data_IF_924393288468
#
_entry.id   IF_924393288468
#
_cell.length_a   1.000
_cell.length_b   1.000
_cell.length_c   1.000
_cell.angle_alpha   90.00
_cell.angle_beta   90.00
_cell.angle_gamma   90.00
#
_symmetry.space_group_name_H-M   'P 1'
#
loop_
_entity.id
_entity.type
_entity.pdbx_description
1 polymer ?
#
# COMPACT_ATOMS: atom_id res chain seq x y z
N UNK A 1 -15.48 -1.16 1.35
CA UNK A 1 -14.08 -0.34 1.76
C UNK A 1 -14.89 0.95 2.98
N UNK A 2 -14.69 1.37 3.58
CA UNK A 2 -15.14 2.83 4.65
C UNK A 2 -14.38 3.48 4.32
N UNK A 3 -14.37 4.48 3.53
CA UNK A 3 -13.05 5.87 3.85
C UNK A 3 -13.63 6.64 5.14
N UNK A 4 -13.07 6.56 5.82
CA UNK A 4 -13.04 7.97 7.09
C UNK A 4 -12.36 9.37 7.18
N UNK A 5 -13.03 10.05 6.98
CA UNK A 5 -12.50 11.55 6.70
C UNK A 5 -12.80 12.47 8.26
N UNK A 6 -11.60 12.49 9.67
CA UNK A 6 -11.57 13.20 10.52
C UNK A 6 -11.19 14.64 10.05
N UNK A 7 -12.41 15.41 9.40
CA UNK A 7 -12.88 16.65 9.04
C UNK A 7 -12.70 17.82 10.33
N UNK A 8 -10.90 18.04 10.86
CA UNK A 8 -10.98 19.28 11.48
C UNK A 8 -10.65 20.76 11.11
N UNK A 9 -10.83 20.52 9.88
CA UNK A 9 -10.57 22.11 8.67
C UNK A 9 -9.49 22.37 8.46
N UNK A 10 -8.18 21.53 8.37
CA UNK A 10 -7.06 22.31 8.48
C UNK A 10 -6.16 20.86 7.54
N UNK A 11 -5.11 21.17 7.35
CA UNK A 11 -3.74 20.72 6.80
C UNK A 11 -2.56 21.26 7.42
N UNK A 12 -2.23 20.82 8.43
CA UNK A 12 -1.10 21.79 9.29
C UNK A 12 -1.40 22.94 9.12
N UNK A 13 -0.83 23.84 9.01
CA UNK A 13 -1.77 25.17 9.25
C UNK A 13 -2.41 25.72 8.09
N UNK A 14 -2.97 25.16 6.86
CA UNK A 14 -3.52 25.75 6.03
C UNK A 14 -4.88 25.12 6.06
N UNK A 15 -5.87 26.38 6.09
CA UNK A 15 -7.06 25.81 5.98
C UNK A 15 -8.20 24.77 5.22
N UNK A 16 -8.71 24.29 5.35
CA UNK A 16 -9.35 23.28 4.35
C UNK A 16 -9.79 24.11 2.82
N UNK A 17 -10.19 25.71 3.30
CA UNK A 17 -10.80 26.18 2.42
C UNK A 17 -9.88 26.76 1.20
N UNK A 18 -8.30 26.54 1.25
CA UNK A 18 -7.17 26.48 0.46
C UNK A 18 -7.00 24.92 -0.19
N UNK A 19 -7.20 23.97 0.19
CA UNK A 19 -6.81 22.85 0.06
C UNK A 19 -7.99 22.55 -1.11
N UNK A 20 -9.68 22.71 -1.01
CA UNK A 20 -10.61 21.72 -1.32
C UNK A 20 -11.53 22.54 -1.56
N UNK A 21 -12.07 22.77 -3.16
CA UNK A 21 -13.81 24.15 -3.42
C UNK A 21 -14.39 23.95 -2.49
N UNK A 22 -14.89 24.89 -1.80
CA UNK A 22 -15.79 25.02 -0.53
C UNK A 22 -15.49 24.85 0.71
N UNK A 23 -14.02 23.95 1.04
CA UNK A 23 -13.30 23.41 2.09
C UNK A 23 -14.38 22.46 2.74
N UNK A 24 -14.95 21.34 1.36
CA UNK A 24 -15.68 20.60 1.98
C UNK A 24 -15.54 19.13 0.54
N UNK A 25 -14.67 17.74 0.92
CA UNK A 25 -14.36 17.00 -0.20
C UNK A 25 -15.29 16.14 -0.27
N UNK A 26 -16.29 15.98 0.77
CA UNK A 26 -17.69 14.78 0.74
C UNK A 26 -18.38 15.74 -0.34
N UNK A 27 -18.58 17.09 -0.77
CA UNK A 27 -19.52 17.90 -1.46
C UNK A 27 -19.27 17.41 -2.67
N UNK A 28 -17.59 17.80 -2.70
CA UNK A 28 -16.92 17.78 -3.94
C UNK A 28 -17.13 16.53 -5.02
N UNK A 29 -16.85 14.95 -4.10
CA UNK A 29 -17.03 13.89 -4.33
C UNK A 29 -18.51 13.47 -4.87
N UNK A 30 -19.97 14.05 -4.32
CA UNK A 30 -20.89 13.46 -4.67
C UNK A 30 -21.35 13.30 -5.95
N UNK A 31 -21.02 13.54 -7.10
CA UNK A 31 -20.59 13.44 -8.44
C UNK A 31 -20.19 12.16 -8.83
N UNK A 32 -19.55 11.37 -7.72
CA UNK A 32 -18.94 10.22 -8.28
C UNK A 32 -20.09 8.89 -8.17
N UNK A 33 -20.41 8.07 -8.96
CA UNK A 33 -21.42 7.12 -8.89
C UNK A 33 -20.91 6.13 -8.10
N UNK A 34 -21.92 5.35 -7.40
CA UNK A 34 -21.46 3.78 -6.50
C UNK A 34 -20.80 4.28 -5.18
N UNK A 35 -20.19 5.80 -4.77
CA UNK A 35 -20.15 5.86 -3.31
C UNK A 35 -21.21 6.87 -2.69
N UNK A 36 -21.15 5.60 -1.19
CA UNK A 36 -22.41 6.27 -0.37
C UNK A 36 -21.57 7.42 0.23
N UNK A 37 -21.92 8.75 0.45
CA UNK A 37 -21.40 9.75 1.08
C UNK A 37 -22.24 10.28 1.85
N UNK A 38 -21.68 9.92 3.70
CA UNK A 38 -22.06 10.19 4.85
C UNK A 38 -21.77 11.62 5.29
N UNK A 39 -22.27 12.51 6.05
CA UNK A 39 -21.35 13.80 6.74
C UNK A 39 -22.42 13.79 7.87
N UNK A 40 -21.48 14.55 9.12
CA UNK A 40 -22.28 14.71 10.59
C UNK A 40 -21.24 15.41 10.95
N UNK A 41 -22.03 15.87 12.40
CA UNK A 41 -20.68 16.28 13.38
C UNK A 41 -19.90 15.03 14.20
N UNK A 42 -18.95 15.30 14.40
CA UNK A 42 -18.21 14.06 14.86
C UNK A 42 -17.99 14.83 16.68
N UNK A 43 -18.39 15.71 16.67
CA UNK A 43 -18.19 16.31 18.15
C UNK A 43 -19.36 16.09 19.00
N UNK A 44 -20.69 16.08 18.25
CA UNK A 44 -22.10 15.02 19.02
C UNK A 44 -21.89 13.74 18.85
N UNK A 45 -21.85 13.27 20.43
CA UNK A 45 -21.77 11.86 20.45
C UNK A 45 -22.74 10.98 19.91
N UNK A 46 -24.20 11.31 19.67
CA UNK A 46 -24.92 10.47 19.49
C UNK A 46 -25.11 10.49 17.64
N UNK A 47 -24.90 12.14 17.38
CA UNK A 47 -24.82 11.74 16.25
C UNK A 47 -23.73 10.92 15.24
N UNK A 48 -22.48 10.83 16.04
CA UNK A 48 -21.86 10.58 15.52
C UNK A 48 -21.51 9.29 15.88
N UNK A 49 -21.96 8.43 16.77
CA UNK A 49 -22.45 6.70 16.93
C UNK A 49 -23.35 6.08 16.07
N UNK A 50 -24.35 7.26 15.26
CA UNK A 50 -25.11 7.09 14.57
C UNK A 50 -24.79 6.79 13.02
N UNK A 51 -24.13 8.37 12.71
CA UNK A 51 -23.03 7.87 11.38
C UNK A 51 -22.16 6.87 11.31
N UNK A 52 -21.39 6.72 12.01
CA UNK A 52 -20.35 5.71 12.34
C UNK A 52 -21.24 3.82 12.09
N UNK A 53 -22.08 3.47 12.95
CA UNK A 53 -22.70 2.61 12.73
C UNK A 53 -23.39 2.01 11.55
N UNK A 54 -24.44 3.40 10.97
CA UNK A 54 -24.89 3.23 9.44
C UNK A 54 -23.89 3.07 8.25
N UNK A 55 -22.69 3.37 8.58
CA UNK A 55 -21.90 3.95 8.00
C UNK A 55 -21.13 2.61 7.52
N UNK A 56 -20.76 1.77 9.08
CA UNK A 56 -20.26 0.60 8.82
C UNK A 56 -21.13 -0.64 8.13
N UNK A 57 -22.45 -0.37 8.98
CA UNK A 57 -23.54 -1.60 8.27
C UNK A 57 -23.79 -1.55 6.99
N UNK A 58 -23.37 -0.24 6.49
CA UNK A 58 -23.67 -0.37 4.98
C UNK A 58 -22.47 -0.81 4.40
N UNK A 59 -21.46 -0.70 5.05
CA UNK A 59 -20.33 -1.53 3.91
C UNK A 59 -20.03 -3.02 4.25
N UNK A 60 -20.47 -3.30 5.60
CA UNK A 60 -20.75 -4.83 5.30
C UNK A 60 -22.31 -5.63 4.64
N UNK A 61 -23.38 -4.92 4.78
CA UNK A 61 -24.16 -5.06 4.30
C UNK A 61 -24.36 -5.63 2.77
N UNK A 62 -23.89 -3.86 2.41
CA UNK A 62 -24.24 -4.01 0.75
C UNK A 62 -22.92 -4.16 -0.39
N UNK A 63 -22.03 -4.44 0.62
CA UNK A 63 -20.34 -4.57 0.29
C UNK A 63 -19.75 -3.49 -0.99
N UNK A 64 -20.47 -2.28 -1.05
CA UNK A 64 -20.23 -1.15 -1.28
C UNK A 64 -19.20 -0.19 -0.45
N UNK A 65 -18.89 1.01 -1.24
CA UNK A 65 -17.71 2.07 -0.54
C UNK A 65 -18.53 2.66 -0.19
N UNK A 66 -18.45 3.32 1.03
CA UNK A 66 -18.59 4.66 1.53
C UNK A 66 -17.34 5.82 2.28
N UNK A 67 -18.32 6.71 2.06
CA UNK A 67 -17.47 7.87 2.47
C UNK A 67 -17.91 8.60 3.93
N UNK A 68 -17.34 8.69 4.71
CA UNK A 68 -17.99 9.12 6.17
C UNK A 68 -17.02 9.98 6.84
N UNK A 69 -17.47 11.79 6.03
CA UNK A 69 -17.13 13.02 6.97
C UNK A 69 -17.48 13.48 7.84
N UNK A 70 -16.60 13.13 8.99
CA UNK A 70 -16.98 14.17 10.27
C UNK A 70 -16.34 15.19 10.71
N UNK A 71 -17.12 16.26 11.35
CA UNK A 71 -16.72 17.17 11.04
C UNK A 71 -15.73 17.41 12.62
N UNK A 72 -14.30 17.61 13.23
CA UNK A 72 -14.05 17.41 14.39
C UNK A 72 -13.58 18.92 14.73
N UNK A 73 -13.10 19.45 15.97
CA UNK A 73 -12.19 20.24 16.45
C UNK A 73 -10.69 20.02 16.36
N UNK A 74 -9.92 20.90 15.85
CA UNK A 74 -8.48 20.74 16.04
C UNK A 74 -7.83 21.29 17.74
N UNK A 75 -8.14 20.72 18.68
CA UNK A 75 -7.62 21.29 19.89
C UNK A 75 -6.38 21.63 20.34
N UNK A 76 -5.42 20.52 19.65
CA UNK A 76 -3.70 20.83 19.54
C UNK A 76 -3.30 21.24 18.43
N UNK A 77 -1.72 21.46 18.42
CA UNK A 77 -0.70 21.36 17.68
C UNK A 77 -1.09 20.56 16.18
N UNK A 78 -0.66 21.05 15.34
CA UNK A 78 -0.06 19.09 14.33
C UNK A 78 0.38 18.40 14.60
N UNK A 79 1.39 18.72 15.65
CA UNK A 79 2.85 18.15 16.20
C UNK A 79 2.89 19.15 17.63
N UNK A 80 3.43 18.27 18.46
CA UNK A 80 3.38 18.65 20.00
C UNK A 80 4.32 20.11 20.49
N UNK A 81 5.04 20.18 19.08
CA UNK A 81 5.74 21.67 18.77
C UNK A 81 5.09 22.64 18.08
N UNK A 82 3.31 22.63 17.91
CA UNK A 82 2.98 23.16 16.93
C UNK A 82 1.81 24.20 17.77
N UNK A 83 2.13 25.78 17.81
CA UNK A 83 2.19 26.59 18.94
C UNK A 83 0.34 26.85 18.25
N UNK A 84 -0.40 26.82 17.26
CA UNK A 84 -1.08 27.06 16.14
C UNK A 84 -1.97 28.47 16.44
N UNK A 85 -0.28 29.68 16.19
CA UNK A 85 -0.27 30.76 16.44
C UNK A 85 -0.97 31.60 14.53
N UNK A 86 -1.30 30.22 14.03
CA UNK A 86 -1.90 31.18 12.41
C UNK A 86 -3.71 30.75 12.65
N UNK A 87 -4.18 30.36 13.67
CA UNK A 87 -5.43 30.16 14.35
C UNK A 87 -5.82 31.58 14.72
N UNK A 88 -6.98 31.96 14.52
CA UNK A 88 -7.40 33.32 15.41
C UNK A 88 -8.27 33.02 16.60
N UNK A 89 -8.09 33.68 17.60
CA UNK A 89 -8.47 33.62 18.77
C UNK A 89 -9.89 33.24 18.77
N UNK A 90 -10.73 33.25 18.32
CA UNK A 90 -12.08 32.96 18.26
C UNK A 90 -12.03 31.86 17.36
N UNK A 91 -11.35 31.31 16.24
CA UNK A 91 -11.24 29.94 16.20
C UNK A 91 -10.68 29.07 16.82
N UNK A 92 -9.56 29.52 18.00
CA UNK A 92 -9.23 28.21 19.25
C UNK A 92 -10.64 28.27 19.63
N UNK A 93 -11.18 29.39 20.34
CA UNK A 93 -12.59 29.38 21.39
C UNK A 93 -13.49 28.63 20.69
N UNK A 94 -13.93 28.27 19.46
CA UNK A 94 -15.17 27.39 18.96
C UNK A 94 -14.47 26.37 18.76
N UNK A 95 -13.13 25.95 18.69
CA UNK A 95 -13.02 24.68 18.72
C UNK A 95 -13.07 24.06 20.02
N UNK A 96 -12.72 24.77 21.26
CA UNK A 96 -12.29 24.25 22.66
C UNK A 96 -14.21 23.78 22.94
N UNK A 97 -14.97 25.39 22.61
CA UNK A 97 -16.24 25.30 23.35
C UNK A 97 -17.16 23.80 22.30
N UNK A 98 -16.35 23.42 21.26
CA UNK A 98 -16.44 21.73 20.90
C UNK A 98 -15.94 20.67 20.76
N UNK A 99 -15.16 20.52 22.36
CA UNK A 99 -14.79 19.64 22.58
C UNK A 99 -15.45 18.34 22.56
N UNK A 100 -15.23 17.42 22.07
CA UNK A 100 -16.38 16.01 22.29
C UNK A 100 -16.04 15.58 23.64
N UNK A 101 -15.10 15.31 24.10
CA UNK A 101 -15.01 14.62 25.35
C UNK A 101 -15.91 15.50 26.44
N UNK A 102 -15.76 17.15 26.44
CA UNK A 102 -16.81 17.88 27.16
C UNK A 102 -17.88 17.72 26.62
N UNK A 103 -18.60 16.92 25.48
CA UNK A 103 -20.00 17.06 24.78
C UNK A 103 -20.29 15.69 25.41
N UNK A 104 -19.74 14.72 25.19
CA UNK A 104 -19.37 13.12 25.43
C UNK A 104 -19.98 13.15 27.18
N UNK A 105 -18.92 14.14 28.21
CA UNK A 105 -19.35 14.02 29.39
C UNK A 105 -20.70 14.65 29.60
N UNK A 106 -21.38 15.97 29.35
CA UNK A 106 -22.78 15.93 28.86
C UNK A 106 -23.48 15.24 29.00
N UNK A 107 -23.49 14.30 28.08
CA UNK A 107 -24.70 13.68 27.42
C UNK A 107 -24.39 12.11 28.22
N UNK A 108 -23.20 11.49 28.74
CA UNK A 108 -23.16 10.65 30.04
C UNK A 108 -23.82 11.01 31.30
N UNK A 109 -23.09 12.32 31.66
CA UNK A 109 -23.45 12.69 32.84
C UNK A 109 -24.41 13.37 33.20
N UNK A 110 -25.28 12.97 34.18
CA UNK A 110 -25.84 11.88 34.75
C UNK A 110 -26.27 10.61 34.65
N UNK A 111 -26.78 10.87 33.42
CA UNK A 111 -27.77 10.44 32.34
C UNK A 111 -27.72 8.62 32.71
N UNK A 112 -26.09 8.40 32.30
CA UNK A 112 -25.80 6.93 32.04
C UNK A 112 -24.79 6.59 33.05
N UNK A 113 -23.77 7.88 33.70
CA UNK A 113 -23.08 7.52 34.66
C UNK A 113 -22.89 8.58 35.82
N UNK A 114 -22.71 8.32 37.25
CA UNK A 114 -22.61 9.36 37.71
C UNK A 114 -20.75 9.73 37.87
N UNK A 115 -20.75 11.46 38.24
CA UNK A 115 -19.58 12.08 37.99
C UNK A 115 -18.30 11.25 38.76
N UNK A 116 -18.67 10.66 39.93
CA UNK A 116 -17.90 9.82 40.76
C UNK A 116 -17.19 8.58 39.56
N UNK A 117 -18.06 7.75 38.80
CA UNK A 117 -17.69 6.90 37.82
C UNK A 117 -16.93 7.43 36.58
N UNK A 118 -17.42 8.40 36.13
CA UNK A 118 -16.58 9.26 35.71
C UNK A 118 -15.50 9.68 35.74
N UNK A 119 -14.94 10.29 36.52
CA UNK A 119 -13.58 10.87 37.71
C UNK A 119 -12.70 9.26 37.41
N UNK A 120 -13.32 8.18 37.87
CA UNK A 120 -12.55 6.80 38.15
C UNK A 120 -12.10 6.58 36.30
N UNK A 121 -13.10 6.44 35.49
CA UNK A 121 -12.10 6.18 34.26
C UNK A 121 -11.24 7.50 33.95
N UNK A 122 -11.36 8.67 34.03
CA UNK A 122 -10.25 9.17 33.64
C UNK A 122 -8.99 9.36 35.03
N UNK A 123 -9.11 8.80 35.75
CA UNK A 123 -7.72 8.26 36.48
C UNK A 123 -7.54 6.80 36.21
N UNK A 124 -7.88 5.94 35.41
CA UNK A 124 -7.52 5.02 34.69
C UNK A 124 -6.85 5.09 33.74
N UNK A 125 -7.39 5.91 32.87
CA UNK A 125 -6.79 6.47 31.60
C UNK A 125 -4.98 7.10 31.78
N UNK A 126 -5.00 8.39 32.80
CA UNK A 126 -3.93 9.00 33.37
C UNK A 126 -3.07 7.71 33.94
N UNK A 127 -3.52 6.30 34.75
CA UNK A 127 -2.11 5.77 35.35
C UNK A 127 -1.91 4.61 34.03
N UNK A 128 -2.80 4.26 33.09
CA UNK A 128 -2.54 3.62 31.94
C UNK A 128 -1.49 4.20 31.15
N UNK A 129 -1.55 5.61 30.94
CA UNK A 129 0.01 6.54 30.01
C UNK A 129 0.78 6.37 30.78
N UNK A 130 0.86 7.10 32.18
CA UNK A 130 1.81 6.94 32.94
C UNK A 130 2.91 5.32 33.08
N UNK A 131 2.06 4.49 33.81
CA UNK A 131 2.39 2.74 33.17
C UNK A 131 3.10 2.56 32.05
N UNK A 132 2.77 2.91 31.05
CA UNK A 132 3.86 2.64 29.55
C UNK A 132 4.24 3.69 29.46
N UNK A 133 4.36 5.06 30.24
CA UNK A 133 5.85 5.95 30.03
C UNK A 133 7.08 5.26 30.89
N UNK A 134 6.61 4.50 32.07
CA UNK A 134 8.12 3.60 32.84
C UNK A 134 8.20 2.92 31.93
N UNK A 135 7.27 1.93 31.27
CA UNK A 135 7.88 0.67 30.42
C UNK A 135 8.65 1.05 29.40
N UNK A 136 7.91 1.91 28.76
CA UNK A 136 9.11 2.94 27.31
C UNK A 136 10.34 3.40 28.24
N UNK A 137 10.79 3.90 28.95
CA UNK A 137 11.80 4.52 30.02
C UNK A 137 12.94 3.63 30.27
N UNK A 138 12.33 2.35 30.61
CA UNK A 138 12.75 1.04 30.97
C UNK A 138 13.47 0.26 29.80
N UNK A 139 13.50 0.60 28.35
CA UNK A 139 13.76 -0.05 27.53
C UNK A 139 14.89 0.22 26.97
N UNK A 140 15.91 -0.38 26.75
CA UNK A 140 17.54 -0.52 26.21
C UNK A 140 17.23 0.36 25.01
N UNK A 141 18.29 1.01 24.98
CA UNK A 141 18.75 1.62 23.98
C UNK A 141 18.49 0.98 22.40
N UNK A 142 18.31 1.03 21.59
CA UNK A 142 18.56 0.04 20.42
C UNK A 142 19.65 -0.02 19.88
N UNK A 143 20.41 -0.96 19.25
CA UNK A 143 21.65 -1.77 19.19
C UNK A 143 21.84 -0.98 17.67
N UNK A 144 22.75 0.33 17.48
CA UNK A 144 22.81 0.77 16.06
C UNK A 144 23.77 -0.51 15.37
N UNK A 145 24.23 -1.79 15.72
CA UNK A 145 24.86 -2.70 14.85
C UNK A 145 23.71 -3.52 14.09
N UNK A 146 22.33 -3.38 14.34
CA UNK A 146 21.35 -3.87 13.86
C UNK A 146 20.18 -2.86 12.62
N UNK A 147 21.24 -1.67 13.03
CA UNK A 147 20.47 -1.07 11.60
C UNK A 147 20.03 -1.35 10.27
N UNK A 148 21.25 -2.32 9.89
CA UNK A 148 20.87 -3.03 8.32
C UNK A 148 19.91 -4.63 8.55
N UNK A 149 19.61 -4.44 9.90
CA UNK A 149 18.40 -6.02 9.58
C UNK A 149 17.06 -5.42 9.29
N UNK A 150 17.01 -6.69 8.23
CA UNK A 150 15.95 -7.05 7.38
C UNK A 150 15.36 -6.12 6.39
N UNK A 151 16.46 -5.20 5.91
CA UNK A 151 16.98 -4.49 4.56
C UNK A 151 16.24 -5.45 3.56
N UNK A 152 16.89 -6.58 3.38
CA UNK A 152 15.82 -8.33 2.54
C UNK A 152 15.94 -9.20 3.91
N UNK A 153 15.28 -10.09 2.83
CA UNK A 153 15.54 -11.37 3.91
C UNK A 153 15.83 -11.83 4.22
N UNK A 154 15.81 -11.93 5.58
CA UNK A 154 17.15 -12.83 6.26
C UNK A 154 16.92 -13.96 6.24
N UNK A 155 18.10 -14.62 6.79
CA UNK A 155 17.89 -16.79 7.15
C UNK A 155 18.74 -16.06 9.04
N UNK A 156 17.78 -17.31 10.17
CA UNK A 156 17.90 -17.39 11.27
C UNK A 156 19.65 -17.97 11.32
N UNK A 157 19.67 -18.49 12.57
CA UNK A 157 21.23 -19.69 12.98
C UNK A 157 21.22 -20.87 12.21
N UNK A 158 19.85 -21.31 11.91
CA UNK A 158 19.95 -22.67 11.46
C UNK A 158 19.76 -22.77 10.15
N UNK A 159 20.02 -21.25 9.51
CA UNK A 159 19.74 -21.65 8.05
C UNK A 159 18.61 -21.62 7.48
N UNK A 160 17.07 -21.27 8.33
CA UNK A 160 15.27 -20.72 7.98
C UNK A 160 15.69 -19.61 7.51
N UNK A 161 14.74 -19.05 6.56
CA UNK A 161 13.91 -17.67 6.18
C UNK A 161 13.56 -17.05 7.52
N UNK A 162 13.97 -16.43 7.99
CA UNK A 162 13.41 -15.57 9.11
C UNK A 162 11.76 -14.59 8.43
N UNK A 163 10.59 -15.47 8.22
CA UNK A 163 9.87 -15.35 7.83
C UNK A 163 8.99 -13.90 8.42
N UNK A 164 8.65 -12.71 7.58
CA UNK A 164 7.69 -11.76 8.06
C UNK A 164 6.09 -12.02 8.88
N UNK A 165 5.94 -11.34 9.44
CA UNK A 165 4.19 -11.64 9.95
C UNK A 165 3.54 -11.34 9.16
N UNK A 166 3.67 -10.49 8.12
CA UNK A 166 2.63 -10.33 7.23
C UNK A 166 2.90 -9.97 6.06
N UNK A 167 2.38 -10.50 4.91
CA UNK A 167 2.37 -10.17 3.43
C UNK A 167 3.36 -11.47 2.77
N UNK A 168 3.07 -11.27 1.47
CA UNK A 168 3.73 -12.38 -0.08
C UNK A 168 3.12 -14.02 0.73
N UNK A 169 3.63 -14.76 0.22
CA UNK A 169 3.47 -16.10 0.10
C UNK A 169 4.10 -16.94 1.37
N UNK A 170 5.28 -16.47 1.67
CA UNK A 170 6.44 -17.36 2.15
C UNK A 170 5.56 -17.34 3.64
N UNK A 171 4.92 -16.66 4.62
CA UNK A 171 4.62 -16.80 5.80
C UNK A 171 3.15 -17.58 5.74
N UNK A 172 2.79 -18.06 4.71
CA UNK A 172 1.35 -18.61 4.63
C UNK A 172 2.01 -20.42 4.20
N UNK A 173 3.24 -20.60 3.99
CA UNK A 173 3.86 -21.88 3.59
C UNK A 173 3.33 -22.56 2.20
N UNK A 174 3.10 -21.52 1.47
CA UNK A 174 2.58 -21.61 0.01
C UNK A 174 3.67 -21.77 -0.88
N UNK A 175 4.20 -23.23 -0.87
CA UNK A 175 5.44 -23.36 -1.95
C UNK A 175 4.59 -23.93 -3.49
N UNK A 176 5.57 -23.48 -4.38
CA UNK A 176 5.40 -23.47 -5.57
C UNK A 176 5.77 -24.34 -5.89
N UNK A 177 5.41 -25.61 -6.92
CA UNK A 177 6.27 -26.53 -6.68
C UNK A 177 7.47 -26.38 -8.27
N UNK A 178 8.08 -27.47 -8.11
CA UNK A 178 8.85 -27.60 -8.82
C UNK A 178 8.79 -28.19 -10.18
N UNK A 179 9.11 -27.83 -11.67
CA UNK A 179 8.46 -28.47 -11.99
C UNK A 179 9.40 -29.45 -12.80
N UNK A 180 9.51 -29.75 -14.05
CA UNK A 180 9.97 -31.32 -14.30
C UNK A 180 11.42 -30.80 -14.57
N UNK A 181 12.12 -31.35 -13.71
CA UNK A 181 14.09 -31.33 -14.37
C UNK A 181 14.39 -31.79 -15.61
N UNK A 182 13.82 -32.34 -16.43
CA UNK A 182 13.72 -32.87 -18.17
C UNK A 182 13.43 -32.08 -19.20
N UNK A 183 14.79 -31.48 -19.57
CA UNK A 183 14.46 -30.37 -20.66
C UNK A 183 13.74 -31.16 -21.43
N UNK A 184 12.81 -30.37 -22.45
CA UNK A 184 12.11 -30.72 -23.55
C UNK A 184 12.24 -30.33 -24.34
N UNK A 185 13.71 -30.05 -25.66
CA UNK A 185 14.06 -29.08 -26.16
C UNK A 185 13.18 -28.67 -27.64
N UNK A 186 13.06 -27.79 -28.04
CA UNK A 186 11.97 -27.28 -29.24
C UNK A 186 12.90 -26.88 -30.48
N UNK A 187 13.00 -27.49 -31.54
CA UNK A 187 14.07 -26.94 -32.58
C UNK A 187 13.78 -25.12 -32.97
N UNK A 188 13.09 -24.82 -32.35
CA UNK A 188 13.05 -23.47 -32.84
C UNK A 188 13.79 -22.45 -31.18
N UNK A 189 14.54 -21.65 -31.98
CA UNK A 189 14.70 -20.33 -30.72
C UNK A 189 14.31 -19.52 -30.57
N UNK A 190 13.47 -18.82 -29.09
CA UNK A 190 13.11 -18.24 -28.77
C UNK A 190 13.62 -17.08 -28.53
N UNK A 191 12.94 -15.73 -28.45
CA UNK A 191 13.36 -14.27 -27.95
C UNK A 191 13.16 -14.21 -26.71
N UNK A 192 13.45 -13.02 -26.08
CA UNK A 192 13.31 -12.86 -24.96
C UNK A 192 11.53 -12.62 -24.43
N UNK A 193 11.15 -12.00 -24.95
CA UNK A 193 9.48 -12.04 -25.13
C UNK A 193 8.83 -13.01 -24.70
N UNK A 194 9.10 -13.78 -25.55
CA UNK A 194 8.56 -15.35 -25.95
C UNK A 194 8.74 -15.46 -24.72
N UNK A 195 10.32 -15.76 -23.80
CA UNK A 195 10.51 -16.40 -22.95
C UNK A 195 10.21 -15.90 -21.79
N UNK A 196 9.78 -14.56 -21.26
CA UNK A 196 8.94 -14.07 -20.21
C UNK A 196 7.42 -14.43 -19.99
N UNK A 197 6.57 -14.38 -21.28
CA UNK A 197 5.64 -15.09 -21.72
C UNK A 197 5.12 -15.86 -21.17
N UNK A 198 6.15 -16.90 -21.79
CA UNK A 198 6.11 -18.86 -21.22
C UNK A 198 6.56 -19.05 -19.89
N UNK A 199 7.14 -17.97 -19.66
CA UNK A 199 7.24 -18.24 -17.92
C UNK A 199 6.17 -17.87 -16.92
N UNK A 200 5.97 -16.59 -17.14
CA UNK A 200 4.74 -16.23 -16.72
C UNK A 200 3.31 -17.19 -16.65
N UNK A 201 2.82 -17.82 -17.97
CA UNK A 201 1.89 -18.55 -17.89
C UNK A 201 2.42 -20.03 -17.40
N UNK A 202 3.49 -20.35 -17.11
CA UNK A 202 3.81 -21.37 -15.78
C UNK A 202 3.88 -21.41 -14.84
N UNK A 203 3.97 -19.89 -14.29
CA UNK A 203 3.97 -19.46 -13.25
C UNK A 203 2.52 -19.18 -12.71
N UNK A 204 2.03 -18.29 -13.20
CA UNK A 204 0.11 -18.52 -13.37
C UNK A 204 -0.98 -20.02 -13.39
N UNK A 205 -0.18 -20.97 -13.23
CA UNK A 205 -0.41 -22.49 -13.64
C UNK A 205 0.01 -22.79 -12.30
N UNK A 206 0.87 -22.81 -11.89
CA UNK A 206 1.96 -23.64 -10.76
C UNK A 206 1.32 -22.54 -9.35
N UNK A 207 0.99 -21.25 -9.55
CA UNK A 207 0.42 -20.60 -8.36
C UNK A 207 -1.35 -19.85 -8.55
N UNK A 208 -1.66 -20.52 -7.45
CA UNK A 208 -3.22 -19.92 -7.62
C UNK A 208 -3.24 -18.27 -7.29
N UNK A 209 -1.88 -17.80 -6.39
CA UNK A 209 -2.02 -16.55 -5.67
C UNK A 209 -1.38 -15.49 -6.69
N UNK A 210 -0.74 -15.74 -7.67
CA UNK A 210 -0.03 -15.10 -8.55
C UNK A 210 -1.18 -13.88 -9.01
N UNK A 211 -1.24 -12.77 -9.42
CA UNK A 211 -1.62 -12.08 -10.07
C UNK A 211 -0.81 -10.85 -10.91
N UNK A 212 -1.22 -11.04 -12.59
CA UNK A 212 -0.52 -10.00 -13.25
C UNK A 212 -1.31 -8.77 -13.90
N UNK A 213 -0.80 -7.68 -13.53
CA UNK A 213 -1.90 -6.64 -13.79
C UNK A 213 -0.85 -5.64 -14.67
N UNK A 214 -1.60 -4.35 -14.84
CA UNK A 214 -1.44 -3.21 -15.81
C UNK A 214 -2.22 -2.55 -17.02
N UNK A 215 -1.44 -1.39 -17.51
CA UNK A 215 -2.06 -0.83 -17.98
C UNK A 215 -1.62 -1.81 -19.44
N UNK A 216 -3.17 -2.53 -20.34
CA UNK A 216 -3.08 -2.90 -22.03
C UNK A 216 -2.79 -4.50 -21.35
N UNK A 217 -2.59 -4.84 -19.76
CA UNK A 217 -2.16 -5.85 -19.54
C UNK A 217 -2.69 -7.38 -19.92
N UNK A 218 -4.17 -7.04 -19.64
CA UNK A 218 -5.49 -8.05 -19.94
C UNK A 218 -5.59 -8.30 -21.55
N UNK A 219 -6.77 -7.97 -21.97
CA UNK A 219 -7.41 -8.61 -23.61
C UNK A 219 -5.82 -8.47 -24.37
N UNK A 220 -5.34 -7.15 -24.47
CA UNK A 220 -4.05 -6.89 -25.35
C UNK A 220 -2.89 -7.67 -25.36
N UNK A 221 -2.61 -7.97 -23.85
CA UNK A 221 -1.61 -8.62 -23.31
C UNK A 221 -0.20 -7.88 -23.81
N UNK A 222 -0.31 -6.78 -22.93
CA UNK A 222 0.65 -5.61 -22.43
C UNK A 222 1.15 -4.81 -23.88
N UNK A 223 1.44 -3.73 -23.66
CA UNK A 223 2.05 -2.91 -25.14
C UNK A 223 3.04 -3.55 -25.56
N UNK A 224 3.79 -4.45 -25.34
CA UNK A 224 4.66 -4.87 -25.83
C UNK A 224 4.70 -6.68 -26.27
N UNK A 225 3.82 -7.45 -25.73
CA UNK A 225 2.75 -8.63 -25.84
C UNK A 225 3.48 -9.59 -24.89
N UNK A 226 4.11 -9.22 -24.30
CA UNK A 226 4.36 -10.01 -22.83
C UNK A 226 3.65 -10.93 -22.24
N UNK A 227 2.32 -10.59 -22.10
CA UNK A 227 1.02 -11.40 -21.43
C UNK A 227 0.36 -11.77 -22.68
N UNK A 228 0.43 -11.59 -23.72
CA UNK A 228 -0.35 -12.09 -25.02
C UNK A 228 -0.91 -13.57 -25.02
N UNK A 229 -2.48 -13.32 -24.54
CA UNK A 229 -3.59 -14.84 -24.16
C UNK A 229 -3.00 -15.53 -23.34
N UNK A 230 -2.75 -14.72 -22.14
CA UNK A 230 -2.93 -14.97 -20.80
C UNK A 230 -3.63 -14.61 -19.94
N UNK A 231 -4.56 -13.93 -20.43
CA UNK A 231 -5.77 -13.54 -20.00
C UNK A 231 -6.95 -14.20 -20.18
N UNK A 232 -6.84 -14.86 -21.47
CA UNK A 232 -8.15 -15.85 -21.68
C UNK A 232 -7.33 -17.60 -20.79
N UNK A 233 -6.45 -17.59 -21.11
CA UNK A 233 -5.91 -18.96 -20.49
C UNK A 233 -6.12 -18.93 -18.91
N UNK A 234 -5.93 -18.17 -18.59
CA UNK A 234 -6.10 -18.07 -16.38
C UNK A 234 -6.66 -17.06 -16.11
N UNK A 235 -7.55 -16.49 -16.76
CA UNK A 235 -8.81 -15.66 -16.47
C UNK A 235 -8.64 -14.19 -15.93
N UNK A 236 -10.10 -13.32 -16.63
CA UNK A 236 -10.34 -11.61 -15.83
C UNK A 236 -9.37 -11.89 -14.13
N UNK A 237 -9.87 -12.39 -13.34
CA UNK A 237 -9.30 -12.33 -11.91
C UNK A 237 -7.89 -12.73 -11.58
N UNK A 238 -7.03 -12.89 -12.49
CA UNK A 238 -5.60 -13.08 -12.29
C UNK A 238 -4.92 -12.45 -13.36
N UNK A 239 -4.97 -12.23 -14.23
CA UNK A 239 -4.32 -11.65 -15.63
C UNK A 239 -5.56 -10.70 -15.82
N UNK A 240 -5.46 -9.34 -15.65
CA UNK A 240 -6.33 -8.08 -15.60
C UNK A 240 -5.65 -6.68 -15.76
N UNK A 241 -6.66 -5.36 -16.97
CA UNK A 241 -6.26 -4.14 -16.54
C UNK A 241 -6.57 -3.43 -15.44
N UNK A 242 -5.91 -2.60 -15.34
CA UNK A 242 -5.68 -1.36 -14.24
C UNK A 242 -5.97 0.14 -14.72
N UNK A 243 -6.90 1.02 -14.08
CA UNK A 243 -6.32 2.38 -14.12
C UNK A 243 -5.29 2.42 -14.80
N UNK A 244 -5.38 3.91 -15.35
CA UNK A 244 -3.88 4.42 -15.88
C UNK A 244 -3.34 5.52 -14.80
N UNK A 245 -2.99 4.36 -13.72
CA UNK A 245 -2.31 5.33 -12.58
C UNK A 245 -1.11 4.36 -12.18
N UNK A 246 0.06 4.89 -12.28
CA UNK A 246 1.28 3.87 -12.02
C UNK A 246 1.03 3.60 -10.21
N UNK A 247 1.06 4.94 -9.46
CA UNK A 247 1.23 5.21 -8.45
C UNK A 247 -0.05 3.75 -7.85
N UNK A 248 -1.32 3.95 -8.53
CA UNK A 248 -2.35 2.68 -7.93
C UNK A 248 -2.39 1.69 -8.06
N UNK A 249 -1.47 1.30 -9.63
CA UNK A 249 -1.11 -0.05 -9.41
C UNK A 249 0.15 -0.31 -8.75
N UNK A 250 0.78 0.36 -8.35
CA UNK A 250 2.12 0.08 -7.17
C UNK A 250 1.52 -0.15 -5.73
N UNK A 251 0.41 0.73 -5.12
CA UNK A 251 -0.12 0.91 -3.96
C UNK A 251 -0.98 -0.28 -3.99
N UNK A 252 -1.54 -1.19 -5.13
CA UNK A 252 -2.80 -2.01 -5.37
C UNK A 252 -1.75 -3.22 -5.15
N UNK A 253 -0.14 -3.31 -5.71
CA UNK A 253 0.54 -4.37 -5.62
C UNK A 253 0.89 -4.25 -3.63
N UNK A 254 1.37 -3.56 -3.34
CA UNK A 254 1.34 -3.70 -2.03
C UNK A 254 -0.01 -4.06 -1.27
N UNK A 255 -1.10 -3.87 -1.32
CA UNK A 255 -1.71 -4.26 -0.73
C UNK A 255 -2.35 -6.00 -1.28
N UNK A 256 -2.04 -6.19 -2.32
CA UNK A 256 -2.27 -7.65 -2.52
C UNK A 256 -1.39 -8.63 -1.80
N UNK A 257 0.06 -7.82 -2.33
CA UNK A 257 1.07 -8.56 -1.27
C UNK A 257 1.19 -8.52 -0.01
N UNK A 258 0.43 -7.64 1.08
CA UNK A 258 -0.26 -7.58 2.48
C UNK A 258 -0.76 -9.14 2.33
N UNK A 259 -2.39 -8.63 1.35
CA UNK A 259 -3.19 -9.83 1.88
C UNK A 259 -2.63 -11.48 1.26
N UNK A 260 -1.35 -11.67 0.85
CA UNK A 260 -0.73 -12.87 1.02
C UNK A 260 -0.96 -13.48 -0.67
N UNK A 261 -0.72 -12.46 -1.59
CA UNK A 261 -1.14 -12.51 -3.00
C UNK A 261 0.63 -12.76 -3.29
N UNK A 262 0.72 -13.33 -4.64
CA UNK A 262 2.04 -12.87 -5.05
C UNK A 262 1.57 -11.88 -6.50
N UNK A 263 1.67 -10.30 -6.39
CA UNK A 263 1.84 -9.36 -7.62
C UNK A 263 2.68 -9.07 -8.27
N UNK A 264 1.83 -9.12 -9.46
CA UNK A 264 3.17 -8.99 -10.59
C UNK A 264 2.94 -7.74 -11.94
N UNK A 265 3.24 -6.73 -10.95
CA UNK A 265 2.88 -5.51 -11.91
C UNK A 265 3.35 -4.80 -13.34
N UNK A 266 2.83 -4.54 -14.43
CA UNK A 266 3.49 -4.02 -15.38
C UNK A 266 3.22 -2.46 -15.12
N UNK A 267 4.33 -1.80 -15.47
CA UNK A 267 4.33 -0.78 -15.64
C UNK A 267 4.75 -0.40 -17.33
N UNK A 268 4.58 0.49 -17.78
CA UNK A 268 4.27 0.47 -19.47
C UNK A 268 5.96 0.56 -20.29
N UNK A 269 6.28 1.56 -19.53
CA UNK A 269 7.57 2.15 -19.83
C UNK A 269 8.52 2.51 -18.56
N UNK A 270 9.87 2.58 -18.10
CA UNK A 270 10.30 3.00 -17.13
C UNK A 270 9.96 4.65 -16.72
N UNK A 271 9.86 5.34 -17.74
CA UNK A 271 9.82 6.86 -17.59
C UNK A 271 8.49 6.98 -16.43
N UNK A 272 7.65 6.09 -16.75
CA UNK A 272 5.94 6.05 -15.79
C UNK A 272 6.15 5.36 -14.57
N UNK A 273 7.38 4.83 -13.87
CA UNK A 273 7.19 4.59 -12.84
C UNK A 273 8.08 5.75 -11.95
N UNK A 274 8.22 6.72 -12.37
CA UNK A 274 8.10 8.39 -11.50
C UNK A 274 7.40 8.52 -10.98
N UNK A 275 5.98 8.78 -11.67
CA UNK A 275 5.21 9.42 -10.35
C UNK A 275 4.21 8.42 -9.45
N UNK A 276 4.91 7.13 -9.48
CA UNK A 276 4.66 5.92 -8.40
C UNK A 276 6.20 6.06 -7.23
N UNK A 277 6.88 6.67 -7.71
CA UNK A 277 8.20 6.70 -6.99
C UNK A 277 8.03 6.55 -5.26
N UNK A 278 7.03 7.37 -4.63
CA UNK A 278 6.85 7.26 -2.98
C UNK A 278 6.21 5.63 -2.33
N UNK A 279 5.03 5.35 -3.56
CA UNK A 279 4.78 3.65 -3.39
C UNK A 279 6.10 2.83 -3.54
N UNK A 280 6.58 3.18 -4.60
CA UNK A 280 7.76 1.90 -4.71
C UNK A 280 8.79 2.46 -3.70
N UNK A 281 9.23 3.76 -3.16
CA UNK A 281 10.09 3.98 -2.04
C UNK A 281 9.08 2.76 -0.43
N UNK A 282 7.83 3.40 -0.55
CA UNK A 282 7.02 2.66 0.76
C UNK A 282 7.13 1.08 0.75
N UNK A 283 7.32 0.66 -0.29
CA UNK A 283 7.34 -0.61 -0.78
C UNK A 283 8.54 -1.39 -0.43
N UNK A 284 9.96 -1.10 -0.68
CA UNK A 284 11.05 -1.45 -0.31
C UNK A 284 12.05 -1.37 0.83
N UNK A 285 11.00 0.02 1.37
CA UNK A 285 11.96 0.13 3.27
C UNK A 285 10.75 -0.59 4.12
N UNK A 286 9.69 -1.21 3.46
CA UNK A 286 8.80 -1.77 4.42
C UNK A 286 8.98 -2.61 5.77
N UNK A 287 9.99 -4.07 4.81
CA UNK A 287 10.45 -4.84 5.98
C UNK A 287 11.79 -4.32 6.51
N UNK A 288 12.20 -3.39 5.97
CA UNK A 288 13.31 -2.76 7.08
C UNK A 288 12.62 -2.29 8.31
N UNK A 289 11.48 -0.76 7.70
CA UNK A 289 11.00 -0.12 8.71
C UNK A 289 10.17 -0.02 9.75
N UNK A 290 9.25 -1.61 9.45
CA UNK A 290 8.59 -2.32 10.02
C UNK A 290 9.16 -3.53 10.96
N UNK A 291 10.46 -3.34 11.32
CA UNK A 291 11.47 -4.69 11.84
C UNK A 291 10.50 -5.97 11.44
N UNK A 292 10.71 -6.26 10.08
CA UNK A 292 10.53 -7.43 9.58
C UNK A 292 8.57 -7.88 9.60
N UNK A 293 7.66 -7.18 10.51
CA UNK A 293 6.43 -7.12 10.96
C UNK A 293 5.70 -7.35 9.30
N UNK A 294 5.99 -6.65 8.81
CA UNK A 294 5.21 -6.53 7.11
C UNK A 294 6.79 -6.82 6.16
N UNK A 295 5.91 -7.34 4.74
CA UNK A 295 6.91 -7.10 3.36
C UNK A 295 5.68 -7.27 2.62
N UNK A 296 6.42 -6.54 1.21
CA UNK A 296 5.17 -6.63 0.36
C UNK A 296 6.16 -7.13 -0.98
N UNK A 297 6.33 -8.32 -1.07
CA UNK A 297 7.25 -9.02 -2.20
C UNK A 297 6.08 -9.16 -3.48
N UNK A 298 7.30 -8.52 -4.42
CA UNK A 298 6.65 -8.80 -5.91
C UNK A 298 7.15 -8.69 -6.52
N UNK A 299 6.86 -8.45 -7.90
CA UNK A 299 7.54 -8.56 -9.28
C UNK A 299 7.18 -7.24 -10.11
N UNK A 300 8.12 -6.21 -10.11
CA UNK A 300 7.34 -4.86 -10.60
C UNK A 300 8.03 -5.18 -12.60
N UNK A 301 7.60 -5.59 -13.07
CA UNK A 301 7.69 -5.56 -14.54
C UNK A 301 7.91 -4.26 -15.39
N UNK A 302 9.10 -4.19 -15.78
CA UNK A 302 9.44 -2.71 -16.93
C UNK A 302 10.02 -2.92 -17.75
N UNK A 303 9.64 -2.41 -18.65
CA UNK A 303 10.24 -2.43 -20.00
C UNK A 303 11.07 -0.63 -20.46
N UNK A 304 12.12 -1.19 -20.64
CA UNK A 304 13.68 -0.60 -20.58
C UNK A 304 14.24 -0.32 -22.08
N UNK A 305 14.85 0.54 -22.00
CA UNK A 305 16.21 1.04 -23.25
C UNK A 305 15.38 1.66 -24.31
N UNK A 306 15.83 1.43 -25.23
CA UNK A 306 15.74 2.06 -26.66
C UNK A 306 15.10 1.23 -27.81
N UNK A 307 14.33 1.42 -28.56
CA UNK A 307 13.94 0.56 -29.86
C UNK A 307 13.82 1.85 -31.20
N UNK A 308 14.86 1.20 -32.20
CA UNK A 308 15.10 2.34 -33.12
C UNK A 308 14.73 3.47 -33.06
N UNK A 309 14.10 4.74 -32.54
CA UNK A 309 13.82 6.62 -32.67
C UNK A 309 13.66 6.08 -31.03
N UNK A 310 15.05 7.05 -30.51
CA UNK A 310 14.37 7.59 -28.83
C UNK A 310 14.10 8.75 -28.96
N UNK A 311 12.84 8.41 -27.43
CA UNK A 311 12.26 9.61 -26.98
C UNK A 311 12.56 9.89 -25.70
N UNK A 312 12.32 10.98 -24.92
CA UNK A 312 13.23 11.36 -23.33
C UNK A 312 12.03 10.28 -22.60
N UNK A 313 10.90 9.60 -23.05
CA UNK A 313 9.85 9.03 -21.97
C UNK A 313 9.47 7.46 -22.55
N UNK A 314 9.69 7.46 -23.58
CA UNK A 314 9.81 5.58 -23.89
C UNK A 314 11.20 5.04 -24.25
N UNK A 315 12.28 5.93 -23.57
CA UNK A 315 14.18 5.18 -24.06
C UNK A 315 14.90 4.99 -22.78
N UNK A 316 14.60 5.17 -21.84
CA UNK A 316 14.79 4.81 -20.45
C UNK A 316 15.03 4.01 -19.65
N UNK A 317 16.22 3.07 -18.92
CA UNK A 317 16.56 2.28 -18.50
C UNK A 317 16.40 2.86 -17.02
N UNK A 318 17.65 3.83 -16.62
CA UNK A 318 17.89 4.11 -15.08
C UNK A 318 17.79 3.54 -13.92
N UNK A 319 18.37 2.52 -14.06
CA UNK A 319 18.04 1.33 -13.59
C UNK A 319 19.23 2.01 -11.95
N UNK A 320 20.28 2.48 -11.92
CA UNK A 320 21.14 3.40 -11.21
C UNK A 320 20.15 3.61 -9.98
N UNK A 321 19.24 4.39 -10.18
CA UNK A 321 18.44 4.75 -9.17
C UNK A 321 17.44 3.86 -8.35
N UNK A 322 17.59 2.69 -8.72
CA UNK A 322 16.67 1.75 -8.62
C UNK A 322 17.76 0.32 -7.33
N UNK A 323 18.93 0.30 -8.16
CA UNK A 323 19.98 0.06 -7.31
C UNK A 323 20.50 0.74 -5.48
N UNK A 324 20.34 1.90 -5.73
CA UNK A 324 20.39 2.59 -4.72
C UNK A 324 19.09 2.57 -3.20
N UNK A 325 17.98 1.60 -4.21
CA UNK A 325 16.78 1.67 -3.45
C UNK A 325 16.85 0.49 -2.48
N UNK A 326 16.27 0.59 -1.28
CA UNK A 326 16.68 0.23 0.25
C UNK A 326 15.45 -0.85 0.04
N UNK A 327 16.03 -2.41 0.06
CA UNK A 327 15.27 -3.21 -0.12
C UNK A 327 14.57 -3.83 -1.35
N UNK A 328 14.95 -3.54 -2.43
CA UNK A 328 14.77 -3.49 -3.71
C UNK A 328 15.72 -4.35 -4.71
N UNK A 329 15.22 -6.02 -5.26
CA UNK A 329 16.17 -6.33 -6.09
C UNK A 329 15.84 -6.00 -7.22
N UNK A 330 17.11 -5.97 -8.19
CA UNK A 330 16.63 -5.23 -9.46
C UNK A 330 17.35 -6.75 -10.33
N UNK A 331 16.73 -6.62 -11.14
CA UNK A 331 17.20 -8.26 -12.41
C UNK A 331 17.19 -7.50 -14.02
N UNK A 332 18.14 -7.56 -14.83
CA UNK A 332 18.23 -6.90 -15.89
C UNK A 332 18.64 -8.21 -17.02
N UNK A 333 17.85 -8.83 -17.43
CA UNK A 333 18.27 -10.23 -18.29
C UNK A 333 18.67 -9.37 -19.61
N UNK A 334 19.54 -10.44 -19.65
CA UNK A 334 20.66 -10.14 -21.06
C UNK A 334 19.92 -10.68 -22.50
N UNK A 335 19.30 -12.09 -22.38
CA UNK A 335 19.09 -13.07 -23.13
C UNK A 335 17.81 -13.43 -22.83
N UNK A 336 17.42 -14.25 -23.28
CA UNK A 336 16.02 -15.04 -23.21
C UNK A 336 16.72 -16.58 -22.17
N UNK A 337 17.44 -16.97 -21.77
CA UNK A 337 17.64 -17.63 -20.86
C UNK A 337 17.62 -17.07 -19.07
N UNK A 338 18.20 -15.80 -18.74
CA UNK A 338 18.37 -15.24 -18.05
C UNK A 338 17.09 -14.67 -17.77
N UNK A 339 16.54 -14.56 -18.50
CA UNK A 339 15.09 -14.00 -17.87
C UNK A 339 14.20 -15.00 -17.40
N UNK A 340 14.62 -16.32 -18.21
CA UNK A 340 13.41 -17.37 -17.50
C UNK A 340 13.88 -17.78 -15.88
N UNK A 341 15.52 -17.68 -16.06
CA UNK A 341 16.23 -17.86 -14.63
C UNK A 341 16.17 -16.62 -13.21
N UNK A 342 16.13 -15.42 -13.79
CA UNK A 342 16.04 -14.33 -13.26
C UNK A 342 14.43 -13.86 -12.42
N UNK A 343 13.54 -13.93 -13.56
CA UNK A 343 12.57 -13.92 -13.07
C UNK A 343 11.98 -14.80 -12.60
N UNK A 344 11.71 -16.53 -12.82
CA UNK A 344 11.38 -17.49 -11.61
C UNK A 344 11.92 -17.19 -10.25
N UNK A 345 13.11 -16.67 -10.44
CA UNK A 345 13.93 -16.41 -9.23
C UNK A 345 13.26 -14.89 -8.13
N UNK A 346 12.76 -14.28 -8.88
CA UNK A 346 11.98 -13.38 -8.61
C UNK A 346 10.72 -13.91 -8.10
N UNK A 347 10.13 -14.08 -8.69
CA UNK A 347 8.31 -14.92 -8.61
C UNK A 347 8.86 -15.70 -7.40
N UNK A 348 9.12 -16.49 -7.13
CA UNK A 348 9.42 -17.41 -5.89
C UNK A 348 10.19 -16.90 -4.85
N UNK A 349 11.10 -15.78 -4.96
CA UNK A 349 11.55 -14.93 -4.04
C UNK A 349 10.96 -14.33 -2.79
N UNK A 350 11.28 -13.87 -1.81
CA UNK A 350 10.78 -13.26 -0.76
C UNK A 350 11.08 -11.82 -0.51
N UNK A 351 11.78 -11.26 -1.32
CA UNK A 351 11.98 -9.74 -1.74
C UNK A 351 11.42 -9.64 -2.91
N UNK A 352 10.75 -7.83 -2.73
CA UNK A 352 10.41 -7.04 -4.02
C UNK A 352 11.81 -6.95 -5.35
N UNK A 353 10.93 -7.16 -5.99
CA UNK A 353 11.85 -7.17 -7.62
C UNK A 353 11.24 -6.19 -8.41
N UNK A 354 12.57 -5.90 -8.95
CA UNK A 354 12.74 -4.65 -10.40
C UNK A 354 13.09 -5.61 -11.22
N UNK A 355 11.87 -6.09 -12.33
CA UNK A 355 12.55 -7.15 -13.32
C UNK A 355 12.19 -6.04 -14.60
N UNK A 356 13.62 -5.58 -15.59
CA UNK A 356 13.82 -4.35 -16.44
C UNK A 356 14.03 -5.53 -17.68
N UNK A 357 12.68 -5.11 -18.53
CA UNK A 357 12.63 -5.80 -20.07
C UNK A 357 13.07 -4.87 -20.69
N UNK A 358 14.52 -5.48 -21.66
CA UNK A 358 15.58 -4.80 -22.59
C UNK A 358 14.57 -4.67 -23.99
N UNK A 359 13.51 -3.77 -24.57
CA UNK A 359 12.81 -3.45 -25.37
C UNK A 359 13.32 -4.11 -26.81
N UNK A 360 14.62 -4.27 -26.92
CA UNK A 360 15.66 -4.79 -28.42
C UNK A 360 14.97 -5.80 -28.41
N UNK A 361 15.37 -7.02 -26.79
CA UNK A 361 16.19 -8.12 -27.30
C UNK A 361 14.70 -9.50 -26.67
#
# INVERSE_FOLDING_TARGET
MLFYVEDNGFGISVSSQLQTPGGNIAANLRAFSGLSICEGDGADPLEAAERIASAVRFVREQRAPALLRLTVPRLCGHSGQDTQAYKSAETLARERSNDPLQRLYRHLVPQRLSDGAWRQIEREAVRAVEQALERALERPAPDPGRVRRYVFTEHDAAGRLELQEQGGLAPLGVAVAPGGAVAEPEPNRVNMLTAIRRTLDVELALNPRMVVFGEDVGPKGGVHGATLGLQDRHGAARVFDTSLSEEGIIGRAVGLALAGLLPVPEIQFRKYADPATEQLNDCGTMRWRTANRFAAPMVVRIPVGFLKCGDPWHSQTNEVAWVHGIGWRVAVPSNAEDAVGLLRAALRGNDPTLFLEHRLL
#
